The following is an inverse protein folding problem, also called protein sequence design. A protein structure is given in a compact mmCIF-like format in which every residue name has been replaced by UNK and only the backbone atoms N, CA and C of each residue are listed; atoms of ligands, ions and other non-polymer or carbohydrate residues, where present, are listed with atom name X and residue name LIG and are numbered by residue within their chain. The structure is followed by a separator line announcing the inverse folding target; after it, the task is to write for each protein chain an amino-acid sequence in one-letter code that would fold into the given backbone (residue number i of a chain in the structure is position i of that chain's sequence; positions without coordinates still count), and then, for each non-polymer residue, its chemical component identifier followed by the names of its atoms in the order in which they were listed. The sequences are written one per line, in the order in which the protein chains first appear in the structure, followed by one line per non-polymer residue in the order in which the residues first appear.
data_IF_852294975041
#
_entry.id   IF_852294975041
#
_cell.length_a   1.000
_cell.length_b   1.000
_cell.length_c   1.000
_cell.angle_alpha   90.00
_cell.angle_beta   90.00
_cell.angle_gamma   90.00
#
_symmetry.space_group_name_H-M   'P 1'
#
loop_
_entity.id
_entity.type
_entity.pdbx_description
1 polymer ?
#
# COMPACT_ATOMS: atom_id res chain seq x y z
N UNK A 1 -2.47 13.01 -14.73
CA UNK A 1 -2.29 12.22 -12.71
C UNK A 1 -1.46 12.30 -12.51
N UNK A 2 -0.15 11.31 -12.85
CA UNK A 2 0.94 11.13 -12.00
C UNK A 2 2.07 12.23 -12.61
N UNK A 3 1.88 12.96 -13.87
CA UNK A 3 3.00 13.96 -14.47
C UNK A 3 2.27 15.16 -14.05
N UNK A 4 1.42 15.14 -13.10
CA UNK A 4 0.85 16.22 -12.96
C UNK A 4 1.12 17.14 -11.48
N UNK A 5 2.19 15.91 -10.49
CA UNK A 5 3.43 16.20 -9.60
C UNK A 5 4.13 17.20 -10.34
N UNK A 6 4.14 17.51 -11.40
CA UNK A 6 5.79 18.92 -11.97
C UNK A 6 4.52 19.77 -11.40
N UNK A 7 3.43 19.90 -11.80
CA UNK A 7 2.92 21.37 -11.69
C UNK A 7 3.35 21.99 -9.85
N UNK A 8 3.45 20.85 -8.76
CA UNK A 8 3.88 21.37 -7.53
C UNK A 8 5.31 21.58 -7.25
N UNK A 9 5.94 21.43 -8.40
CA UNK A 9 7.89 21.67 -8.43
C UNK A 9 8.08 22.74 -8.66
N UNK A 10 7.43 23.59 -8.89
CA UNK A 10 7.81 25.50 -9.78
C UNK A 10 8.60 25.99 -8.06
N UNK A 11 9.84 25.99 -9.07
CA UNK A 11 10.68 26.50 -8.72
C UNK A 11 11.99 25.41 -8.06
N UNK A 12 11.99 23.94 -7.70
CA UNK A 12 12.88 23.34 -8.02
C UNK A 12 13.95 23.23 -8.67
N UNK A 13 15.11 23.22 -8.18
CA UNK A 13 16.48 23.22 -8.88
C UNK A 13 16.90 21.52 -9.52
N UNK A 14 17.40 22.30 -10.74
CA UNK A 14 18.06 20.72 -10.99
C UNK A 14 18.64 19.65 -10.25
N UNK A 15 19.70 19.89 -8.57
CA UNK A 15 19.90 18.99 -7.57
C UNK A 15 18.90 18.97 -6.29
N UNK A 16 17.51 19.17 -6.59
CA UNK A 16 16.55 19.34 -5.30
C UNK A 16 16.70 17.91 -5.57
N UNK A 17 15.91 16.98 -4.44
CA UNK A 17 15.90 15.77 -4.43
C UNK A 17 14.30 15.67 -3.96
N UNK A 18 13.56 15.05 -5.15
CA UNK A 18 12.07 14.44 -5.17
C UNK A 18 11.72 12.87 -4.98
N UNK A 19 10.86 13.04 -3.79
CA UNK A 19 10.08 11.97 -3.96
C UNK A 19 8.78 11.71 -4.55
N UNK A 20 8.68 10.48 -5.01
CA UNK A 20 7.97 10.27 -5.86
C UNK A 20 6.51 9.18 -5.65
N UNK A 21 5.66 9.84 -4.52
CA UNK A 21 4.68 8.12 -3.53
C UNK A 21 3.40 8.81 -3.51
N UNK A 22 2.73 7.53 -3.62
CA UNK A 22 1.34 7.82 -3.21
C UNK A 22 1.08 8.04 -1.44
N UNK A 23 0.13 8.97 -1.49
CA UNK A 23 -0.04 9.51 0.09
C UNK A 23 -0.36 8.39 1.00
N UNK A 24 -0.25 6.79 0.51
CA UNK A 24 -0.14 5.75 1.34
C UNK A 24 1.12 4.98 1.13
N UNK A 25 1.79 5.78 0.71
CA UNK A 25 3.44 5.18 0.35
C UNK A 25 4.47 6.18 1.75
N UNK A 26 4.40 5.28 2.57
CA UNK A 26 5.09 6.64 3.77
C UNK A 26 6.57 6.05 3.73
N UNK A 27 7.75 6.93 3.79
CA UNK A 27 8.94 6.85 3.49
C UNK A 27 9.63 7.00 4.97
N UNK A 28 10.41 6.62 5.29
CA UNK A 28 11.23 6.77 6.76
C UNK A 28 12.09 8.12 6.98
N UNK A 29 11.93 8.83 8.02
CA UNK A 29 12.73 9.75 7.74
C UNK A 29 14.19 9.89 8.34
N UNK A 30 14.74 8.58 8.38
CA UNK A 30 15.94 8.07 8.82
C UNK A 30 16.12 7.69 7.30
N UNK A 31 15.41 7.40 6.54
CA UNK A 31 16.23 6.67 4.84
C UNK A 31 16.36 8.03 4.27
N UNK A 32 15.65 9.54 4.49
CA UNK A 32 16.04 10.59 3.47
C UNK A 32 17.30 10.65 3.22
N UNK A 33 18.17 10.91 4.41
CA UNK A 33 19.15 11.18 4.35
C UNK A 33 20.58 10.25 3.54
N UNK A 34 20.09 9.00 3.19
CA UNK A 34 20.60 7.75 2.66
C UNK A 34 20.52 7.88 1.02
N UNK A 35 18.76 7.95 1.31
CA UNK A 35 18.46 8.51 -0.12
C UNK A 35 19.63 9.42 -0.92
N UNK A 36 19.13 10.59 0.26
CA UNK A 36 20.44 12.18 -0.84
C UNK A 36 21.62 11.62 -1.13
N UNK A 37 22.54 10.78 -0.32
CA UNK A 37 24.03 10.30 -0.58
C UNK A 37 23.78 9.78 -1.52
N UNK A 38 22.99 8.83 -2.00
CA UNK A 38 22.52 7.83 -3.36
C UNK A 38 22.76 8.41 -4.28
N UNK A 39 22.18 9.81 -4.00
CA UNK A 39 21.49 10.13 -5.45
C UNK A 39 22.96 11.29 -5.86
N UNK A 40 23.64 12.04 -5.02
CA UNK A 40 24.60 12.57 -4.52
C UNK A 40 26.07 11.61 -5.46
N UNK A 41 26.05 10.32 -5.13
CA UNK A 41 27.12 9.09 -5.43
C UNK A 41 26.66 9.15 -7.07
N UNK A 42 26.24 9.56 -7.65
CA UNK A 42 25.47 9.42 -9.13
C UNK A 42 24.68 8.03 -8.99
N UNK A 43 23.83 7.63 -7.54
CA UNK A 43 22.78 6.45 -7.66
C UNK A 43 21.65 7.41 -8.22
N UNK A 44 21.03 7.21 -9.50
CA UNK A 44 20.04 8.67 -9.48
C UNK A 44 19.29 7.52 -10.75
N UNK A 45 17.83 7.07 -11.24
CA UNK A 45 16.84 6.98 -10.03
C UNK A 45 16.99 6.16 -9.23
N UNK A 46 16.47 6.01 -7.95
CA UNK A 46 16.76 4.98 -6.65
C UNK A 46 15.35 4.61 -6.97
N UNK A 47 15.00 3.04 -6.75
CA UNK A 47 13.35 2.65 -6.34
C UNK A 47 13.25 2.62 -5.09
N UNK A 48 12.26 2.80 -4.17
CA UNK A 48 11.91 2.66 -2.97
C UNK A 48 11.20 1.25 -2.53
N UNK A 49 11.90 0.17 -1.93
CA UNK A 49 11.12 -0.40 -1.09
C UNK A 49 9.99 -0.58 -0.11
N UNK A 50 8.93 -0.47 -0.34
CA UNK A 50 8.13 -0.19 0.94
C UNK A 50 7.53 -1.46 1.28
N UNK A 51 7.55 -1.98 2.66
CA UNK A 51 6.63 -3.17 3.07
C UNK A 51 5.40 -2.78 3.13
N UNK A 52 4.85 -3.32 2.66
CA UNK A 52 3.37 -3.52 2.39
C UNK A 52 2.51 -4.40 3.23
N UNK A 53 1.47 -3.26 3.49
CA UNK A 53 0.28 -3.89 4.58
C UNK A 53 -0.97 -3.59 3.66
N UNK A 54 -2.16 -4.52 4.60
CA UNK A 54 -3.50 -4.30 3.80
C UNK A 54 -4.51 -5.01 4.67
N UNK A 55 -5.42 -4.21 4.56
CA UNK A 55 -6.64 -4.42 5.00
C UNK A 55 -6.67 -4.05 6.62
N UNK A 56 -5.55 -3.72 7.47
CA UNK A 56 -5.07 -3.42 8.71
C UNK A 56 -3.94 -2.80 9.06
N UNK A 57 -4.01 -1.93 9.75
CA UNK A 57 -2.26 -1.29 9.61
C UNK A 57 -0.84 -2.61 10.32
N UNK A 58 -1.75 -3.19 10.68
CA UNK A 58 -0.86 -4.61 11.51
C UNK A 58 -0.98 -5.97 10.63
N UNK A 59 -1.04 -5.79 9.66
CA UNK A 59 -1.43 -6.87 8.48
C UNK A 59 -0.36 -6.96 7.31
N UNK A 60 0.88 -7.56 7.80
CA UNK A 60 2.03 -7.66 6.45
C UNK A 60 1.40 -8.03 5.50
N UNK A 61 1.54 -7.72 3.78
CA UNK A 61 1.40 -9.08 3.14
C UNK A 61 2.50 -10.23 2.56
N UNK A 62 2.33 -11.04 2.68
CA UNK A 62 3.20 -12.07 2.43
C UNK A 62 3.58 -12.56 0.97
N UNK A 63 2.47 -11.97 -0.11
CA UNK A 63 2.98 -12.27 -1.33
C UNK A 63 3.54 -11.51 -2.50
N UNK A 64 3.33 -9.83 -1.75
CA UNK A 64 4.10 -8.94 -1.87
C UNK A 64 4.64 -8.26 -0.95
N UNK A 65 5.94 -8.38 -0.15
CA UNK A 65 6.17 -8.31 0.70
C UNK A 65 6.87 -6.76 0.51
N UNK A 66 7.47 -6.07 -0.21
CA UNK A 66 7.78 -5.26 -0.50
C UNK A 66 7.33 -4.94 -2.01
N UNK A 67 7.01 -3.34 -2.10
CA UNK A 67 6.07 -2.54 -2.85
C UNK A 67 7.00 -1.85 -3.27
N UNK A 68 7.25 -1.40 -4.54
CA UNK A 68 8.17 -1.15 -5.70
C UNK A 68 7.81 -0.19 -6.18
N UNK A 69 6.83 0.81 -6.12
CA UNK A 69 6.92 2.04 -7.11
C UNK A 69 6.51 3.09 -6.34
N UNK A 70 7.83 3.51 -5.32
CA UNK A 70 7.89 4.69 -4.84
C UNK A 70 9.45 4.63 -5.15
N UNK A 71 9.94 5.91 -5.64
CA UNK A 71 10.75 6.58 -6.26
C UNK A 71 11.78 7.41 -5.72
N UNK A 72 12.80 8.01 -5.79
CA UNK A 72 13.50 8.95 -5.01
C UNK A 72 14.53 9.36 -6.87
N UNK A 73 14.48 10.28 -6.74
CA UNK A 73 15.29 11.09 -8.29
C UNK A 73 16.15 12.47 -7.97
N UNK A 74 16.61 13.25 -8.74
CA UNK A 74 17.40 14.55 -8.96
C UNK A 74 16.10 14.86 -9.94
N UNK A 75 15.55 16.76 -9.47
CA UNK A 75 14.89 17.06 -10.32
C UNK A 75 15.43 17.24 -11.87
N UNK A 76 16.35 17.14 -12.04
CA UNK A 76 17.15 17.29 -13.31
C UNK A 76 16.82 15.80 -14.19
N UNK A 77 16.91 14.77 -13.23
CA UNK A 77 16.88 13.17 -13.50
C UNK A 77 15.10 13.22 -13.84
N UNK A 78 13.98 13.89 -13.44
CA UNK A 78 12.88 13.80 -13.22
C UNK A 78 12.53 14.33 -14.53
N UNK A 79 13.18 15.75 -14.97
CA UNK A 79 12.92 16.43 -16.58
C UNK A 79 12.72 15.81 -17.51
N UNK A 80 14.02 14.60 -17.42
CA UNK A 80 13.87 13.52 -18.35
C UNK A 80 13.28 12.77 -18.92
N UNK A 81 12.44 12.01 -17.84
CA UNK A 81 11.94 10.84 -17.54
C UNK A 81 10.21 11.05 -17.11
N UNK A 82 9.80 12.06 -17.01
CA UNK A 82 8.31 12.01 -16.46
C UNK A 82 7.94 11.28 -14.94
N UNK A 83 7.65 11.54 -13.81
CA UNK A 83 6.81 10.85 -12.61
C UNK A 83 6.30 8.91 -13.51
N UNK A 84 5.54 9.69 -14.46
CA UNK A 84 4.72 8.73 -14.83
C UNK A 84 5.70 7.23 -15.32
N UNK A 85 6.64 7.54 -15.85
CA UNK A 85 7.72 7.02 -16.69
C UNK A 85 8.69 6.12 -15.44
N UNK A 86 8.64 7.07 -14.79
CA UNK A 86 9.77 6.55 -13.74
C UNK A 86 9.08 5.61 -12.66
N UNK A 87 7.26 5.51 -12.50
CA UNK A 87 6.83 4.74 -12.01
C UNK A 87 6.46 3.67 -12.60
N UNK A 88 6.39 3.67 -14.06
CA UNK A 88 5.92 2.26 -14.66
C UNK A 88 6.50 1.72 -15.64
N UNK A 89 7.50 2.20 -16.45
CA UNK A 89 8.45 1.58 -17.36
C UNK A 89 9.86 2.69 -17.37
N UNK A 90 10.57 2.78 -16.29
CA UNK A 90 12.14 2.75 -16.24
C UNK A 90 12.07 1.55 -15.21
N UNK A 91 13.38 1.02 -16.37
CA UNK A 91 13.89 0.01 -15.65
C UNK A 91 15.22 0.21 -14.52
N UNK A 92 15.27 -0.08 -13.23
CA UNK A 92 15.24 0.47 -12.17
C UNK A 92 16.92 -0.41 -11.87
N UNK A 93 18.05 0.26 -12.17
CA UNK A 93 19.38 -0.06 -11.91
C UNK A 93 19.84 -0.12 -10.11
N UNK A 94 19.07 0.49 -9.63
CA UNK A 94 19.24 0.91 -8.07
C UNK A 94 18.02 1.49 -7.19
N UNK A 95 18.15 -0.12 -6.12
CA UNK A 95 16.52 0.23 -5.08
C UNK A 95 17.39 0.14 -3.93
N UNK A 96 16.92 0.60 -2.64
CA UNK A 96 16.56 0.55 -1.66
C UNK A 96 15.86 -0.01 -0.65
N UNK A 97 15.97 -1.38 0.48
CA UNK A 97 15.14 -1.87 0.50
C UNK A 97 14.62 -1.31 2.26
N UNK A 98 13.45 -1.93 2.92
CA UNK A 98 12.82 -1.17 3.78
C UNK A 98 12.89 0.02 4.10
N UNK A 99 11.89 1.21 3.14
CA UNK A 99 12.70 2.31 3.13
C UNK A 99 11.27 3.09 4.13
N UNK A 100 10.52 2.22 3.92
CA UNK A 100 8.98 2.87 4.50
C UNK A 100 8.30 1.94 4.45
N UNK A 101 6.97 1.91 4.14
CA UNK A 101 5.87 1.55 4.52
C UNK A 101 3.94 1.80 3.64
N UNK A 102 3.76 0.91 2.75
CA UNK A 102 2.72 0.94 2.39
C UNK A 102 1.64 0.58 2.72
N UNK A 103 0.28 1.32 3.05
CA UNK A 103 -0.97 1.22 4.07
C UNK A 103 -1.75 1.25 3.00
N UNK A 104 -1.88 -0.17 2.03
CA UNK A 104 -3.09 -0.40 0.60
C UNK A 104 -4.48 -0.87 1.48
N UNK A 105 -5.41 0.07 1.39
CA UNK A 105 -6.54 -0.27 1.58
C UNK A 105 -7.18 -0.53 3.31
N UNK A 106 -7.01 0.59 3.98
CA UNK A 106 -7.16 0.57 5.56
C UNK A 106 -8.27 0.37 6.08
N UNK A 107 -8.95 -0.68 6.92
CA UNK A 107 -10.15 -0.71 7.23
C UNK A 107 -11.15 -1.90 7.24
N UNK A 108 -10.63 -2.77 7.13
CA UNK A 108 -11.00 -4.53 6.71
C UNK A 108 -11.95 -4.75 5.50
N UNK A 109 -12.70 -5.49 5.31
CA UNK A 109 -13.66 -5.85 4.06
C UNK A 109 -14.47 -4.28 3.70
N UNK A 110 -15.42 -3.73 4.40
CA UNK A 110 -16.27 -2.70 3.85
C UNK A 110 -15.24 -1.79 3.34
N UNK A 111 -14.75 -1.15 4.00
CA UNK A 111 -13.42 -0.19 3.44
C UNK A 111 -12.98 -0.12 2.01
N UNK A 112 -12.33 -1.70 2.13
CA UNK A 112 -11.50 -2.29 1.19
C UNK A 112 -12.46 -2.28 -0.21
N UNK A 113 -13.37 -2.89 0.36
CA UNK A 113 -14.30 -2.80 -1.27
C UNK A 113 -15.18 -1.53 -1.64
N UNK A 114 -15.36 -1.12 -0.81
CA UNK A 114 -15.38 0.94 -1.16
C UNK A 114 -14.41 1.48 -2.03
N UNK A 115 -12.76 0.78 -1.29
CA UNK A 115 -11.60 1.42 -2.38
C UNK A 115 -11.30 0.80 -3.29
N UNK A 116 -12.13 -0.20 -3.62
CA UNK A 116 -12.26 -1.35 -5.00
C UNK A 116 -12.87 -0.41 -5.65
N UNK A 117 -14.10 -0.16 -5.16
CA UNK A 117 -14.87 0.57 -5.96
C UNK A 117 -15.27 1.99 -6.35
N UNK A 118 -14.13 2.83 -5.12
CA UNK A 118 -13.47 4.15 -5.72
C UNK A 118 -12.74 4.24 -6.25
N UNK A 119 -11.83 3.36 -7.43
CA UNK A 119 -10.27 3.08 -7.27
C UNK A 119 -10.30 3.51 -8.91
N UNK A 120 -9.32 3.91 -9.31
CA UNK A 120 -8.88 3.80 -10.79
C UNK A 120 -8.57 3.00 -11.68
N UNK A 121 -8.24 1.30 -11.08
CA UNK A 121 -7.92 0.46 -11.61
C UNK A 121 -9.71 -0.55 -11.70
N UNK A 122 -10.26 0.64 -12.50
CA UNK A 122 -11.91 -0.02 -13.29
C UNK A 122 -11.57 -1.49 -13.50
N UNK A 123 -10.36 -2.29 -13.94
CA UNK A 123 -10.51 -3.41 -14.04
C UNK A 123 -10.71 -4.60 -12.69
N UNK A 124 -10.49 -4.04 -11.86
CA UNK A 124 -10.94 -4.72 -10.55
C UNK A 124 -11.72 -4.35 -9.74
N UNK A 125 -12.96 -3.35 -10.37
CA UNK A 125 -14.26 -3.62 -10.04
C UNK A 125 -14.88 -3.99 -11.03
N UNK A 126 -14.68 -5.88 -10.38
CA UNK A 126 -15.70 -6.61 -10.95
C UNK A 126 -16.85 -7.38 -9.67
N UNK A 127 -17.41 -7.91 -9.78
CA UNK A 127 -18.45 -8.21 -8.39
C UNK A 127 -17.54 -9.48 -7.92
N UNK A 128 -16.98 -10.11 -8.40
CA UNK A 128 -16.10 -11.34 -8.50
C UNK A 128 -15.36 -11.25 -7.53
N UNK A 129 -14.48 -9.67 -7.32
CA UNK A 129 -13.37 -9.47 -6.10
C UNK A 129 -14.03 -8.68 -4.91
N UNK A 130 -15.23 -8.06 -5.05
CA UNK A 130 -15.96 -7.68 -3.86
C UNK A 130 -16.33 -8.35 -3.10
N UNK A 131 -16.32 -9.95 -3.51
CA UNK A 131 -16.99 -10.68 -2.24
C UNK A 131 -16.27 -10.92 -1.15
N UNK A 132 -16.92 -10.76 -0.29
CA UNK A 132 -16.29 -10.65 1.40
C UNK A 132 -15.92 -11.79 2.12
N UNK A 133 -16.16 -13.11 1.30
CA UNK A 133 -15.02 -14.35 1.69
C UNK A 133 -13.96 -14.41 1.04
N UNK A 134 -13.35 -13.41 -0.43
CA UNK A 134 -12.55 -13.78 -0.90
C UNK A 134 -11.43 -12.36 -0.09
N UNK A 135 -11.83 -11.14 0.37
CA UNK A 135 -10.87 -10.26 0.51
C UNK A 135 -10.94 -11.22 1.62
N UNK A 136 -11.21 -11.47 2.60
CA UNK A 136 -11.47 -12.39 4.20
C UNK A 136 -10.55 -13.10 4.10
N UNK A 137 -10.20 -14.01 3.18
CA UNK A 137 -9.36 -15.38 2.44
C UNK A 137 -7.97 -14.60 2.38
N UNK A 138 -7.59 -13.27 1.48
CA UNK A 138 -6.53 -12.62 1.05
C UNK A 138 -5.65 -11.85 2.74
N UNK A 139 -6.85 -10.85 3.48
CA UNK A 139 -6.62 -10.49 4.92
C UNK A 139 -6.23 -11.77 5.74
N UNK A 140 -6.47 -13.16 5.89
CA UNK A 140 -6.10 -14.51 6.48
C UNK A 140 -4.66 -14.63 5.89
N UNK A 141 -4.27 -14.58 4.52
CA UNK A 141 -2.72 -14.50 4.01
C UNK A 141 -1.93 -13.34 4.36
N UNK A 142 -2.24 -12.64 4.88
CA UNK A 142 -1.15 -11.33 5.30
C UNK A 142 -1.16 -12.07 6.56
N UNK A 143 0.22 -12.04 7.17
CA UNK A 143 0.87 -12.03 8.41
C UNK A 143 0.04 -10.96 9.30
N UNK A 144 -0.15 -11.39 10.65
CA UNK A 144 -0.38 -10.52 11.66
C UNK A 144 0.97 -10.00 12.46
N UNK A 145 1.40 -8.94 12.43
CA UNK A 145 2.35 -8.48 13.07
C UNK A 145 1.92 -7.52 13.95
N UNK A 146 2.77 -7.59 15.24
CA UNK A 146 2.75 -6.75 16.58
C UNK A 146 3.33 -4.96 16.27
N UNK A 147 2.47 -4.39 16.23
CA UNK A 147 2.87 -2.27 16.25
C UNK A 147 3.85 -2.70 17.61
N UNK A 148 5.08 -2.02 16.99
CA UNK A 148 6.36 -1.81 18.16
C UNK A 148 6.63 -0.32 17.19
N UNK A 149 8.17 -0.18 17.94
CA UNK A 149 8.78 1.25 17.48
C UNK A 149 9.52 1.10 15.93
N UNK A 150 9.58 -0.05 14.96
CA UNK A 150 9.31 0.02 13.86
C UNK A 150 8.29 0.60 12.98
N UNK A 151 6.74 0.75 13.22
CA UNK A 151 5.99 1.49 12.54
C UNK A 151 6.31 2.98 12.71
N UNK A 152 5.33 3.91 11.75
CA UNK A 152 5.27 4.95 11.87
C UNK A 152 5.33 5.56 13.11
N UNK A 153 5.86 6.88 14.03
CA UNK A 153 5.61 6.84 15.43
C UNK A 153 4.11 7.37 15.38
N UNK A 154 3.85 8.03 15.00
CA UNK A 154 1.95 8.47 15.20
C UNK A 154 1.28 7.25 15.39
N UNK A 155 1.46 6.23 14.12
CA UNK A 155 0.77 4.85 14.73
C UNK A 155 0.57 4.21 15.78
N UNK A 156 2.19 4.32 16.01
CA UNK A 156 2.11 3.95 17.99
C UNK A 156 1.61 4.53 18.73
N UNK A 157 2.28 6.02 18.84
CA UNK A 157 1.82 7.10 19.94
C UNK A 157 0.14 7.13 20.07
N UNK A 158 -0.75 7.21 18.68
CA UNK A 158 -2.09 6.77 18.79
C UNK A 158 -2.58 5.78 18.34
N UNK A 159 -2.21 4.16 19.33
CA UNK A 159 -2.71 2.77 18.81
C UNK A 159 -4.23 2.76 19.04
N UNK A 160 -4.44 3.40 20.21
CA UNK A 160 -5.78 3.72 20.83
C UNK A 160 -6.78 4.22 19.71
N UNK A 161 -6.18 5.20 19.23
CA UNK A 161 -7.28 5.82 18.70
C UNK A 161 -7.51 4.50 16.80
N UNK A 162 -6.52 4.15 16.67
CA UNK A 162 -6.97 3.36 15.12
C UNK A 162 -7.23 2.04 15.59
N UNK A 163 -7.13 1.50 16.73
CA UNK A 163 -7.99 0.25 17.63
C UNK A 163 -9.68 0.61 17.28
N UNK A 164 -9.45 2.00 17.98
CA UNK A 164 -11.28 1.78 18.25
C UNK A 164 -12.29 2.20 16.80
N UNK A 165 -11.17 2.96 15.38
CA UNK A 165 -11.45 3.17 14.48
C UNK A 165 -11.25 2.10 13.28
N UNK A 166 -11.16 0.62 14.28
CA UNK A 166 -11.50 -0.64 13.36
C UNK A 166 -10.01 -1.31 12.20
N UNK A 167 -9.12 0.14 13.00
CA UNK A 167 -7.30 0.49 11.73
C UNK A 167 -6.21 -1.16 12.28
N UNK A 168 -6.45 -1.33 13.86
CA UNK A 168 -5.94 -2.19 13.92
C UNK A 168 -6.72 -4.01 13.91
N UNK A 169 -5.77 -5.28 13.89
CA UNK A 169 -6.34 -6.33 13.96
C UNK A 169 -6.38 -6.88 15.45
N UNK A 170 -7.12 -6.72 16.22
CA UNK A 170 -7.17 -7.44 17.62
C UNK A 170 -7.68 -8.34 17.85
N UNK A 171 -8.58 -8.28 16.48
CA UNK A 171 -10.16 -9.54 16.39
C UNK A 171 -10.42 -10.34 15.61
N UNK A 172 -9.71 -10.89 14.62
CA UNK A 172 -9.48 -11.88 13.95
C UNK A 172 -8.65 -12.81 14.93
N UNK A 173 -9.48 -13.63 15.10
CA UNK A 173 -9.11 -15.20 15.85
C UNK A 173 -8.72 -15.93 14.54
N UNK A 174 -7.17 -16.65 14.46
CA UNK A 174 -7.04 -17.92 13.33
C UNK A 174 -8.24 -18.35 13.06
N UNK A 175 -9.36 -18.96 13.78
CA UNK A 175 -9.74 -20.12 13.80
C UNK A 175 -11.36 -19.69 13.17
N UNK A 176 -11.87 -18.52 12.54
CA UNK A 176 -13.13 -18.40 12.73
C UNK A 176 -14.13 -18.68 11.75
N UNK A 177 -14.53 -20.19 11.83
CA UNK A 177 -15.40 -20.89 11.34
C UNK A 177 -16.71 -20.02 10.73
N UNK A 178 -16.19 -19.50 9.17
CA UNK A 178 -17.49 -18.41 9.06
C UNK A 178 -18.48 -18.51 8.74
N UNK A 179 -19.28 -17.93 9.77
CA UNK A 179 -20.72 -17.65 9.17
C UNK A 179 -21.01 -16.40 8.87
N UNK A 180 -21.00 -16.32 7.78
CA UNK A 180 -21.99 -15.17 6.86
C UNK A 180 -22.93 -14.68 7.22
N UNK A 181 -23.03 -13.55 7.54
CA UNK A 181 -24.13 -12.47 8.47
C UNK A 181 -24.69 -11.52 7.66
N UNK A 182 -24.51 -11.45 6.48
CA UNK A 182 -25.55 -11.12 5.69
C UNK A 182 -26.56 -11.57 5.08
N UNK A 183 -27.84 -11.13 4.74
CA UNK A 183 -29.28 -11.83 4.41
C UNK A 183 -28.68 -12.64 2.56
N UNK A 184 -28.03 -11.03 1.90
CA UNK A 184 -27.55 -11.00 0.53
C UNK A 184 -26.65 -12.12 0.20
N UNK A 185 -25.68 -12.79 1.32
CA UNK A 185 -24.37 -13.04 0.94
C UNK A 185 -24.26 -14.95 1.47
N UNK A 186 -25.53 -15.28 2.10
CA UNK A 186 -26.54 -16.19 2.20
C UNK A 186 -26.98 -17.14 1.11
N UNK A 187 -27.82 -16.63 0.31
CA UNK A 187 -28.53 -16.69 -1.00
C UNK A 187 -26.98 -17.15 -1.72
N UNK A 188 -25.73 -16.45 -1.85
CA UNK A 188 -24.76 -16.54 -3.15
C UNK A 188 -24.29 -17.76 -1.97
N UNK A 189 -24.11 -17.84 -0.96
CA UNK A 189 -23.72 -19.62 -0.21
C UNK A 189 -24.47 -20.65 -1.12
N UNK A 190 -25.50 -20.47 -0.88
CA UNK A 190 -26.72 -21.45 -1.30
C UNK A 190 -26.99 -22.08 -2.72
N UNK A 191 -26.90 -20.85 -3.10
CA UNK A 191 -26.58 -20.81 -4.82
C UNK A 191 -25.33 -22.35 -5.54
N UNK A 192 -24.11 -21.34 -4.48
CA UNK A 192 -22.90 -22.17 -4.66
C UNK A 192 -23.03 -23.52 -4.30
N UNK A 193 -23.85 -23.91 -3.58
CA UNK A 193 -23.99 -25.02 -2.97
C UNK A 193 -24.32 -26.42 -4.15
N UNK A 194 -25.62 -25.36 -4.28
CA UNK A 194 -26.95 -26.17 -5.26
C UNK A 194 -26.27 -26.51 -6.94
N UNK A 195 -24.83 -25.43 -6.94
CA UNK A 195 -24.50 -25.78 -8.51
C UNK A 195 -23.53 -26.87 -8.32
N UNK A 196 -23.37 -27.26 -7.45
CA UNK A 196 -22.14 -28.34 -7.26
C UNK A 196 -22.38 -29.92 -6.99
N UNK A 197 -23.92 -30.39 -6.73
CA UNK A 197 -24.31 -31.46 -6.63
C UNK A 197 -25.13 -32.13 -8.23
#
# INVERSE_FOLDING_TARGET
QRDDILLGLKGAKDDDIVIISDVDEIVREEKVQEIKEMIKSKKDPIRLMLKMYRFFLNRKDMKMDMWPLAYATSYKTLKKHSPEKLRTKFPYQYSMDNVGWHFSGMGYIDRYAYKIESGAHQEINNERYKRAYKLIRWAKRCRLVKIDETFPKYIVDNFKYFEERNFIDNKLPPNWKIRVFNKRQKSHRDNLIAERR
#
